data_IF_722104570433
#
_entry.id   IF_722104570433
#
_cell.length_a   1.000
_cell.length_b   1.000
_cell.length_c   1.000
_cell.angle_alpha   90.00
_cell.angle_beta   90.00
_cell.angle_gamma   90.00
#
_symmetry.space_group_name_H-M   'P 1'
#
loop_
_entity.id
_entity.type
_entity.pdbx_description
1 polymer ?
#
# COMPACT_ATOMS: atom_id res chain seq x y z
N UNK A 1 -6.68 14.73 -1.30
CA UNK A 1 -5.91 14.59 0.56
C UNK A 1 -6.88 13.55 1.26
N UNK A 2 -7.94 12.85 0.44
CA UNK A 2 -8.83 12.02 1.54
C UNK A 2 -8.16 10.77 1.16
N UNK A 3 -7.55 10.48 0.42
CA UNK A 3 -7.17 9.41 -0.30
C UNK A 3 -5.90 8.74 0.30
N UNK A 4 -4.86 9.85 0.95
CA UNK A 4 -4.10 9.96 2.08
C UNK A 4 -4.31 8.86 3.17
N UNK A 5 -4.93 9.62 3.50
CA UNK A 5 -5.47 9.23 5.25
C UNK A 5 -5.56 7.82 5.00
N UNK A 6 -5.98 7.28 3.80
CA UNK A 6 -6.25 5.90 3.82
C UNK A 6 -4.89 5.04 4.04
N UNK A 7 -4.02 5.63 3.66
CA UNK A 7 -2.77 4.77 3.37
C UNK A 7 -2.54 4.20 5.20
N UNK A 8 -1.43 3.11 4.66
CA UNK A 8 -1.50 2.13 6.22
C UNK A 8 0.49 1.75 5.95
N UNK A 9 1.06 1.48 7.00
CA UNK A 9 2.48 1.14 6.97
C UNK A 9 2.25 0.39 8.18
N UNK A 10 3.17 -0.89 8.29
CA UNK A 10 3.45 -1.99 8.81
C UNK A 10 5.03 -2.23 8.73
N UNK A 11 5.50 -2.23 10.02
CA UNK A 11 7.06 -2.79 10.15
C UNK A 11 6.53 -4.51 10.43
N UNK A 12 7.36 -5.34 9.54
CA UNK A 12 6.78 -6.20 9.68
C UNK A 12 8.26 -6.88 10.18
N UNK A 13 8.47 -8.13 10.97
CA UNK A 13 9.47 -9.03 11.71
C UNK A 13 10.39 -9.51 10.67
N UNK A 14 11.26 -9.98 10.60
CA UNK A 14 12.06 -11.10 9.10
C UNK A 14 11.18 -12.61 9.34
N UNK A 15 10.69 -12.97 10.71
CA UNK A 15 9.72 -14.01 10.41
C UNK A 15 8.14 -13.62 9.60
N UNK A 16 7.79 -12.80 9.29
CA UNK A 16 6.73 -11.99 8.65
C UNK A 16 7.01 -13.39 7.32
N UNK A 17 5.64 -14.03 6.98
CA UNK A 17 4.98 -14.79 6.00
C UNK A 17 4.87 -13.68 4.81
N UNK A 18 4.32 -14.78 3.63
CA UNK A 18 3.87 -13.75 2.62
C UNK A 18 2.68 -13.44 2.79
N UNK A 19 2.14 -14.68 3.21
CA UNK A 19 0.49 -14.32 3.27
C UNK A 19 0.19 -13.42 4.46
N UNK A 20 0.74 -12.87 5.64
CA UNK A 20 1.02 -12.08 6.55
C UNK A 20 0.70 -10.27 5.52
N UNK A 21 1.61 -10.16 4.66
CA UNK A 21 2.20 -9.24 3.79
C UNK A 21 0.40 -8.82 2.81
N UNK A 22 0.15 -10.08 2.58
CA UNK A 22 -1.06 -9.79 1.51
C UNK A 22 -2.28 -9.66 2.09
N UNK A 23 -2.36 -10.38 3.64
CA UNK A 23 -3.23 -9.98 4.20
C UNK A 23 -3.07 -8.60 4.56
N UNK A 24 -2.24 -7.60 4.93
CA UNK A 24 -2.18 -6.45 5.42
C UNK A 24 -2.62 -5.59 4.41
N UNK A 25 -1.93 -6.54 3.12
CA UNK A 25 -2.62 -4.95 1.86
C UNK A 25 -4.43 -5.31 1.65
N UNK A 26 -4.48 -6.50 1.82
CA UNK A 26 -5.99 -6.62 1.31
C UNK A 26 -7.02 -5.96 2.70
N UNK A 27 -6.31 -6.35 3.69
CA UNK A 27 -7.13 -5.92 5.48
C UNK A 27 -7.52 -4.01 5.18
N UNK A 28 -5.97 -3.47 4.43
CA UNK A 28 -5.75 -1.69 4.20
C UNK A 28 -6.94 -1.46 3.12
N UNK A 29 -7.05 -2.40 1.86
CA UNK A 29 -8.28 -1.59 1.54
C UNK A 29 -9.18 -2.15 1.60
N UNK A 30 -9.66 -2.60 2.06
CA UNK A 30 -10.87 -3.01 2.92
C UNK A 30 -11.40 -2.46 4.33
N UNK A 31 -10.68 -1.61 4.84
CA UNK A 31 -10.33 -0.69 6.29
C UNK A 31 -10.91 0.59 5.28
N UNK A 32 -10.42 0.58 4.19
CA UNK A 32 -10.47 1.91 3.36
C UNK A 32 -11.99 1.95 3.17
N UNK A 33 -12.22 0.82 2.41
CA UNK A 33 -13.52 0.79 1.82
C UNK A 33 -14.06 2.34 0.88
N UNK A 34 -15.35 2.72 0.84
CA UNK A 34 -15.39 3.62 -0.06
C UNK A 34 -14.66 5.51 -0.29
N UNK A 35 -13.94 5.48 1.11
CA UNK A 35 -13.23 6.61 1.25
C UNK A 35 -12.32 6.76 0.32
N UNK A 36 -11.84 6.08 -0.24
CA UNK A 36 -10.91 6.93 -1.71
C UNK A 36 -11.43 6.78 -2.58
N UNK A 37 -12.72 7.02 -3.19
CA UNK A 37 -13.60 6.94 -4.16
C UNK A 37 -13.24 6.06 -5.26
N UNK A 38 -13.79 4.51 -5.36
CA UNK A 38 -13.65 3.67 -6.14
C UNK A 38 -14.12 4.06 -7.32
N UNK A 39 -13.58 3.72 -8.63
CA UNK A 39 -11.81 2.53 -8.55
C UNK A 39 -10.80 2.86 -8.12
N UNK A 40 -9.76 1.84 -7.30
CA UNK A 40 -8.70 2.20 -6.92
C UNK A 40 -7.72 1.50 -7.58
N UNK A 41 -7.03 2.51 -7.57
CA UNK A 41 -5.45 2.05 -7.74
C UNK A 41 -4.61 1.95 -6.14
N UNK A 42 -4.26 0.73 -5.99
CA UNK A 42 -3.38 0.82 -4.68
C UNK A 42 -1.74 0.23 -5.26
N UNK A 43 -1.14 1.62 -4.23
CA UNK A 43 0.58 1.29 -4.75
C UNK A 43 0.81 0.66 -3.11
N UNK A 44 1.72 -0.16 -3.66
CA UNK A 44 2.45 -1.04 -2.33
C UNK A 44 3.86 -1.17 -2.41
N UNK A 45 4.78 -0.71 -1.22
CA UNK A 45 5.99 -0.32 -1.22
C UNK A 45 6.65 -1.46 -0.16
N UNK A 46 7.05 -1.77 -0.56
CA UNK A 46 7.96 -3.32 0.48
C UNK A 46 9.45 -3.29 0.25
N UNK A 47 10.05 -3.01 1.61
CA UNK A 47 11.51 -2.75 2.15
C UNK A 47 11.69 -1.39 1.98
N UNK A 48 13.33 -1.29 2.71
CA UNK A 48 13.75 -0.12 2.89
C UNK A 48 13.56 0.51 4.06
N UNK A 49 13.68 1.45 5.07
CA UNK A 49 13.08 2.16 6.36
C UNK A 49 11.78 2.40 5.80
N UNK A 50 11.62 2.85 7.34
CA UNK A 50 9.96 3.29 6.74
C UNK A 50 9.48 4.63 5.89
N UNK A 51 10.37 5.68 5.49
CA UNK A 51 10.23 6.52 4.65
C UNK A 51 10.23 6.32 2.94
N UNK A 52 11.47 5.10 3.53
CA UNK A 52 12.01 4.05 1.58
C UNK A 52 10.75 3.34 1.63
N UNK A 53 9.95 2.59 2.34
CA UNK A 53 8.75 2.01 1.83
C UNK A 53 7.43 3.21 1.22
N UNK A 54 7.24 4.40 2.54
CA UNK A 54 6.50 4.80 1.94
C UNK A 54 6.59 5.83 0.39
N UNK A 55 7.44 5.94 0.14
CA UNK A 55 8.20 6.90 -1.11
C UNK A 55 8.12 5.32 -2.50
N UNK A 56 8.37 4.05 -1.73
CA UNK A 56 8.33 3.14 -3.02
C UNK A 56 6.47 3.41 -3.12
N UNK A 57 5.98 2.99 -2.16
CA UNK A 57 4.55 2.91 -2.38
C UNK A 57 3.61 4.53 -3.19
N UNK A 58 4.41 5.25 -3.16
CA UNK A 58 3.09 6.36 -3.78
C UNK A 58 4.40 6.35 -5.81
N UNK A 59 5.43 6.03 -5.25
CA UNK A 59 6.05 5.79 -6.71
C UNK A 59 5.18 4.57 -7.51
N UNK A 60 5.01 3.79 -6.79
CA UNK A 60 3.74 2.83 -7.51
C UNK A 60 2.46 3.16 -7.90
N UNK A 61 1.95 3.85 -7.15
CA UNK A 61 0.50 4.22 -7.35
C UNK A 61 0.74 5.53 -8.52
N UNK A 62 1.95 6.23 -8.53
CA UNK A 62 1.55 7.25 -9.82
C UNK A 62 2.58 6.57 -10.87
N UNK A 63 2.80 5.13 -11.01
CA UNK A 63 3.26 4.20 -12.39
C UNK A 63 2.12 4.97 -13.04
N UNK A 64 2.21 5.32 -14.53
CA UNK A 64 2.19 4.90 -15.54
C UNK A 64 1.04 3.72 -15.63
N UNK A 65 -0.70 3.52 -15.85
CA UNK A 65 -1.11 2.50 -16.33
C UNK A 65 -1.08 1.53 -17.38
N UNK A 66 -0.43 2.37 -18.40
CA UNK A 66 -0.07 1.49 -19.62
C UNK A 66 1.29 1.02 -19.88
N UNK A 67 1.96 0.94 -18.77
CA UNK A 67 3.05 0.38 -18.62
C UNK A 67 2.76 -1.00 -17.33
N UNK A 68 3.26 -2.37 -18.08
CA UNK A 68 3.26 -3.53 -17.16
C UNK A 68 4.48 -3.40 -17.23
#
# INVERSE_FOLDING_TARGET
FGSENMSRLKMFTPSASKEDIIDFIVETASVAGSNPCPPIVVGVGIGGDFEQCAYLAKKALCRDLSAR
#
